data_IF_910735275444
#
_entry.id   IF_910735275444
#
_cell.length_a   1.000
_cell.length_b   1.000
_cell.length_c   1.000
_cell.angle_alpha   90.00
_cell.angle_beta   90.00
_cell.angle_gamma   90.00
#
_symmetry.space_group_name_H-M   'P 1'
#
loop_
_entity.id
_entity.type
_entity.pdbx_description
1 polymer ?
#
# COMPACT_ATOMS: atom_id res chain seq x y z
N UNK A 1 12.39 2.49 14.02
CA UNK A 1 12.41 2.55 12.52
C UNK A 1 11.27 1.96 12.29
N UNK A 2 10.03 2.31 11.79
CA UNK A 2 8.77 1.73 11.64
C UNK A 2 9.00 1.65 10.15
N UNK A 3 9.87 0.84 9.21
CA UNK A 3 9.79 0.30 8.02
C UNK A 3 8.42 -0.12 7.36
N UNK A 4 8.04 0.93 7.16
CA UNK A 4 6.40 0.90 6.35
C UNK A 4 5.96 -0.71 5.01
N UNK A 5 7.71 -0.77 4.83
CA UNK A 5 7.44 -1.86 4.12
C UNK A 5 7.10 -2.99 4.80
N UNK A 6 8.12 -3.02 5.85
CA UNK A 6 7.83 -4.47 6.73
C UNK A 6 6.38 -4.49 7.04
N UNK A 7 5.68 -3.71 7.33
CA UNK A 7 4.47 -3.41 7.61
C UNK A 7 3.74 -4.21 6.68
N UNK A 8 4.01 -4.04 5.23
CA UNK A 8 3.14 -4.28 3.86
C UNK A 8 3.49 -6.01 3.71
N UNK A 9 4.59 -6.21 4.23
CA UNK A 9 5.03 -7.18 3.84
C UNK A 9 4.70 -8.71 4.75
N UNK A 10 4.27 -8.26 6.16
CA UNK A 10 3.47 -8.65 7.43
C UNK A 10 2.21 -9.22 6.70
N UNK A 11 1.76 -7.84 6.20
CA UNK A 11 0.09 -8.00 5.59
C UNK A 11 -0.28 -9.31 4.69
N UNK A 12 0.90 -8.91 3.63
CA UNK A 12 0.95 -9.91 2.34
C UNK A 12 0.97 -11.03 2.85
N UNK A 13 2.12 -11.67 3.78
CA UNK A 13 2.15 -13.08 4.56
C UNK A 13 1.17 -13.25 5.22
N UNK A 14 0.47 -12.52 6.00
CA UNK A 14 -0.50 -12.59 6.64
C UNK A 14 -1.81 -13.31 5.82
N UNK A 15 -1.82 -12.82 4.78
CA UNK A 15 -2.82 -12.88 4.08
C UNK A 15 -2.42 -14.01 3.42
N UNK A 16 -1.63 -14.50 3.35
CA UNK A 16 -0.98 -15.62 2.10
C UNK A 16 -1.59 -17.03 3.46
N UNK A 17 -1.11 -16.71 4.10
CA UNK A 17 -0.88 -17.60 5.33
C UNK A 17 -2.36 -18.01 5.77
N UNK A 18 -3.54 -16.87 5.68
CA UNK A 18 -4.97 -17.49 5.94
C UNK A 18 -5.35 -17.67 4.87
N UNK A 19 -5.22 -17.69 3.51
CA UNK A 19 -5.36 -18.18 2.38
C UNK A 19 -5.30 -19.63 2.31
N UNK A 20 -3.57 -19.86 2.54
CA UNK A 20 -3.44 -21.23 2.69
C UNK A 20 -4.22 -22.06 3.90
N UNK A 21 -4.52 -21.59 4.67
CA UNK A 21 -5.15 -22.22 6.22
C UNK A 21 -6.67 -22.89 5.65
N UNK A 22 -7.09 -21.52 4.75
CA UNK A 22 -9.09 -22.39 4.38
C UNK A 22 -8.61 -22.92 3.03
N UNK A 23 -7.20 -23.23 2.50
CA UNK A 23 -7.24 -24.29 1.19
C UNK A 23 -6.76 -25.31 1.10
N UNK A 24 -6.89 -25.86 2.97
CA UNK A 24 -5.96 -27.09 3.63
C UNK A 24 -7.13 -28.00 3.49
N UNK A 25 -8.44 -27.41 3.73
CA UNK A 25 -9.18 -28.38 4.81
C UNK A 25 -10.25 -29.03 3.64
N UNK A 26 -9.42 -29.39 2.64
CA UNK A 26 -10.56 -30.66 1.29
C UNK A 26 -10.47 -32.15 1.24
N UNK A 27 -10.03 -32.67 2.36
CA UNK A 27 -10.22 -34.20 2.69
C UNK A 27 -11.91 -35.01 2.79
N UNK A 28 -12.52 -34.40 1.71
CA UNK A 28 -13.54 -35.34 1.72
C UNK A 28 -14.70 -34.70 0.65
N UNK A 29 -15.09 -35.62 -0.54
CA UNK A 29 -15.94 -35.27 -1.20
C UNK A 29 -15.69 -35.25 -2.66
N UNK A 30 -15.46 -36.24 -3.38
CA UNK A 30 -15.38 -36.62 -4.49
C UNK A 30 -16.57 -36.00 -5.42
N UNK A 31 -16.37 -34.92 -6.44
CA UNK A 31 -17.25 -34.53 -7.79
C UNK A 31 -18.33 -33.54 -7.13
N UNK A 32 -18.47 -33.05 -6.63
CA UNK A 32 -19.46 -31.69 -6.58
C UNK A 32 -17.86 -30.46 -5.66
N UNK A 33 -16.89 -30.57 -5.60
CA UNK A 33 -16.02 -29.65 -4.80
C UNK A 33 -15.33 -28.53 -5.84
N UNK A 34 -15.22 -29.69 -7.08
CA UNK A 34 -14.13 -28.92 -7.71
C UNK A 34 -14.37 -27.12 -8.29
N UNK A 35 -15.48 -26.98 -8.87
CA UNK A 35 -16.20 -26.02 -9.27
C UNK A 35 -16.27 -24.79 -8.11
N UNK A 36 -16.48 -25.25 -6.96
CA UNK A 36 -16.79 -24.49 -5.96
C UNK A 36 -15.18 -23.72 -5.12
N UNK A 37 -14.39 -24.92 -5.76
CA UNK A 37 -12.75 -24.53 -5.31
C UNK A 37 -12.63 -23.45 -6.33
N UNK A 38 -12.55 -23.32 -7.32
CA UNK A 38 -11.86 -22.97 -8.46
C UNK A 38 -12.45 -21.37 -8.69
N UNK A 39 -14.24 -21.27 -8.06
CA UNK A 39 -15.13 -20.02 -8.17
C UNK A 39 -14.55 -19.14 -6.76
N UNK A 40 -14.04 -20.16 -5.68
CA UNK A 40 -13.45 -19.29 -4.41
C UNK A 40 -11.92 -18.71 -4.46
N UNK A 41 -11.23 -19.45 -5.30
CA UNK A 41 -9.90 -19.22 -5.48
C UNK A 41 -10.06 -17.87 -6.61
N UNK A 42 -10.52 -17.73 -7.29
CA UNK A 42 -10.63 -16.77 -8.40
C UNK A 42 -11.58 -15.26 -7.45
N UNK A 43 -12.33 -15.78 -6.44
CA UNK A 43 -13.01 -14.98 -5.77
C UNK A 43 -11.88 -14.02 -5.01
N UNK A 44 -11.41 -15.25 -4.22
CA UNK A 44 -10.13 -14.57 -3.19
C UNK A 44 -9.02 -13.81 -4.25
N UNK A 45 -8.61 -14.43 -5.51
CA UNK A 45 -7.77 -14.16 -6.51
C UNK A 45 -8.17 -12.48 -6.70
N UNK A 46 -9.52 -12.30 -6.96
CA UNK A 46 -9.86 -10.83 -7.28
C UNK A 46 -10.05 -9.99 -6.38
N UNK A 47 -9.97 -10.60 -5.03
CA UNK A 47 -9.88 -9.70 -3.74
C UNK A 47 -8.68 -9.34 -3.26
N UNK A 48 -7.59 -9.90 -3.85
CA UNK A 48 -6.13 -9.68 -3.81
C UNK A 48 -5.58 -8.89 -4.62
N UNK A 49 -6.27 -8.85 -6.35
CA UNK A 49 -5.95 -8.12 -7.30
C UNK A 49 -6.74 -6.80 -7.43
N UNK A 50 -7.58 -6.60 -6.99
CA UNK A 50 -8.58 -5.42 -6.75
C UNK A 50 -8.13 -4.50 -5.47
N UNK A 51 -7.25 -5.02 -4.07
CA UNK A 51 -6.46 -4.64 -3.52
C UNK A 51 -5.49 -4.14 -3.47
N UNK A 52 -4.32 -4.40 -4.45
CA UNK A 52 -3.48 -4.50 -5.54
C UNK A 52 -3.63 -3.46 -6.15
N UNK A 53 -4.45 -3.27 -7.08
CA UNK A 53 -4.98 -2.44 -7.86
C UNK A 53 -5.34 -1.11 -7.15
N UNK A 54 -6.28 -1.11 -6.12
CA UNK A 54 -6.23 -0.13 -5.65
C UNK A 54 -5.07 0.71 -4.85
N UNK A 55 -4.18 0.24 -4.48
CA UNK A 55 -2.86 0.39 -4.04
C UNK A 55 -2.06 0.99 -4.59
N UNK A 56 -1.76 0.29 -6.18
CA UNK A 56 -1.29 0.85 -7.77
C UNK A 56 -2.31 2.26 -7.77
N UNK A 57 -3.02 2.04 -7.87
CA UNK A 57 -4.21 3.49 -8.40
C UNK A 57 -4.04 4.67 -7.38
N UNK A 58 -3.63 4.25 -6.09
CA UNK A 58 -3.70 5.61 -4.82
C UNK A 58 -1.87 6.01 -5.32
N UNK A 59 -1.04 5.35 -5.39
CA UNK A 59 0.20 5.91 -5.96
C UNK A 59 0.35 7.11 -6.83
N UNK A 60 -0.80 6.36 -8.09
CA UNK A 60 -1.02 7.38 -8.87
C UNK A 60 -1.89 8.73 -9.27
N UNK A 61 -2.62 8.90 -8.30
CA UNK A 61 -3.45 9.96 -7.77
C UNK A 61 -2.89 11.32 -7.17
N UNK A 62 -1.39 12.10 -8.41
CA UNK A 62 -1.71 13.70 -8.21
C UNK A 62 -1.50 15.01 -6.65
N UNK A 63 -1.12 13.64 -5.78
CA UNK A 63 -0.73 15.20 -4.55
C UNK A 63 0.56 14.85 -4.14
N UNK A 64 1.04 13.79 -4.06
CA UNK A 64 2.74 13.24 -3.94
C UNK A 64 3.73 14.38 -4.17
N UNK A 65 3.66 15.26 -5.19
CA UNK A 65 4.33 16.31 -5.18
C UNK A 65 4.94 17.45 -4.59
N UNK A 66 3.59 18.07 -4.26
CA UNK A 66 3.37 19.22 -3.55
C UNK A 66 3.91 19.29 -2.22
N UNK A 67 3.45 17.74 -1.20
CA UNK A 67 3.81 17.10 -0.58
C UNK A 67 5.03 16.68 0.07
N UNK A 68 5.63 16.37 -1.08
CA UNK A 68 7.11 15.64 -1.17
C UNK A 68 7.73 16.81 -0.95
N UNK A 69 7.25 18.13 -1.82
CA UNK A 69 8.72 19.37 -1.86
C UNK A 69 8.33 19.98 -0.73
N UNK A 70 6.79 20.20 0.03
CA UNK A 70 7.08 21.34 1.02
C UNK A 70 7.59 19.77 2.73
N UNK A 71 7.63 18.36 2.32
CA UNK A 71 7.86 17.76 3.35
C UNK A 71 9.26 17.90 3.28
N UNK A 72 10.12 17.96 2.15
CA UNK A 72 11.63 18.10 1.98
C UNK A 72 11.66 19.42 2.14
N UNK A 73 11.07 20.54 2.00
CA UNK A 73 11.60 21.97 2.10
C UNK A 73 11.73 22.12 3.96
N UNK A 74 10.58 21.76 4.66
CA UNK A 74 10.57 21.45 6.24
C UNK A 74 11.02 20.64 7.05
N UNK A 75 11.83 19.61 5.85
CA UNK A 75 13.35 18.96 6.38
C UNK A 75 14.52 19.40 6.75
N UNK A 76 14.56 20.51 5.84
CA UNK A 76 15.63 20.73 5.62
C UNK A 76 15.82 22.47 6.54
N UNK A 77 14.56 23.07 6.63
CA UNK A 77 14.24 24.06 7.69
C UNK A 77 14.48 23.41 8.94
N UNK A 78 14.29 22.42 9.44
CA UNK A 78 14.49 21.41 10.74
C UNK A 78 16.06 21.21 10.86
N UNK A 79 16.59 21.09 9.90
CA UNK A 79 18.30 20.77 9.67
C UNK A 79 18.84 21.76 10.16
N UNK A 80 18.41 23.21 9.79
CA UNK A 80 19.15 24.43 10.17
C UNK A 80 19.56 24.53 8.64
N UNK A 81 19.50 23.83 7.59
CA UNK A 81 19.83 24.23 6.01
C UNK A 81 19.84 25.29 5.62
N UNK A 82 18.38 25.92 5.61
CA UNK A 82 18.33 27.12 5.23
C UNK A 82 17.11 27.72 6.27
N UNK A 83 17.30 29.15 6.08
CA UNK A 83 16.82 30.37 6.45
C UNK A 83 15.17 30.53 6.51
N UNK A 84 14.69 30.81 8.02
CA UNK A 84 13.22 30.88 8.14
C UNK A 84 12.49 31.69 7.16
N UNK A 85 13.07 33.12 6.46
CA UNK A 85 13.11 33.48 5.07
C UNK A 85 13.23 32.75 4.26
N UNK A 86 14.09 32.04 3.87
CA UNK A 86 13.98 31.11 2.63
C UNK A 86 13.08 30.25 2.48
N UNK A 87 12.55 29.16 3.80
CA UNK A 87 11.47 28.73 4.54
C UNK A 87 10.46 29.62 3.38
N UNK A 88 9.76 30.42 3.47
CA UNK A 88 8.71 30.74 3.54
C UNK A 88 8.46 31.24 2.27
N UNK A 89 9.75 32.37 1.77
CA UNK A 89 9.62 32.20 -0.08
C UNK A 89 9.67 31.25 -1.00
N UNK A 90 10.16 29.95 -0.39
CA UNK A 90 10.06 28.72 -1.06
C UNK A 90 8.24 27.97 -1.19
N UNK A 91 8.04 28.04 0.55
CA UNK A 91 6.79 27.49 1.16
C UNK A 91 5.91 28.54 -0.24
N UNK A 92 5.61 29.77 -0.38
CA UNK A 92 4.22 30.51 -1.08
C UNK A 92 4.35 30.17 -2.19
N UNK A 93 5.87 29.44 -3.20
CA UNK A 93 5.92 29.43 -4.50
C UNK A 93 5.61 28.18 -4.69
N UNK A 94 5.70 27.33 -3.87
CA UNK A 94 5.09 26.06 -3.59
C UNK A 94 3.20 25.59 -3.53
N UNK A 95 2.79 26.95 -2.95
CA UNK A 95 1.45 26.89 -2.60
C UNK A 95 0.52 27.88 -3.52
N UNK A 96 1.36 28.97 -4.16
CA UNK A 96 0.41 29.66 -5.30
C UNK A 96 0.40 29.00 -6.27
#
# INVERSE_FOLDING_TARGET
>A
MSNKDSSLWILIALLVIVVLLFSGGGMMGSFGMGFGVIIMVLFWGAIIWLVISLINAGTKKSEETSESALAILKKRYARGEITKEQYLEMEKDLTG
#
